data_IF_185940033138
#
_entry.id   IF_185940033138
#
_cell.length_a   1.000
_cell.length_b   1.000
_cell.length_c   1.000
_cell.angle_alpha   90.00
_cell.angle_beta   90.00
_cell.angle_gamma   90.00
#
_symmetry.space_group_name_H-M   'P 1'
#
loop_
_entity.id
_entity.type
_entity.pdbx_description
1 polymer ?
#
# COMPACT_ATOMS: atom_id res chain seq x y z
N UNK A 1 -15.85 36.37 27.88
CA UNK A 1 -16.20 36.28 28.74
C UNK A 1 -14.41 35.38 29.57
N UNK A 2 -14.29 35.72 31.15
CA UNK A 2 -13.40 35.13 31.68
C UNK A 2 -14.38 34.25 32.63
N UNK A 3 -13.78 32.58 33.19
CA UNK A 3 -14.39 31.93 34.00
C UNK A 3 -13.32 31.16 34.45
N UNK A 4 -13.40 30.25 35.83
CA UNK A 4 -13.03 29.29 36.23
C UNK A 4 -13.91 28.09 35.80
N UNK A 5 -13.49 27.35 34.53
CA UNK A 5 -13.99 26.41 34.39
C UNK A 5 -13.96 24.93 35.16
N UNK A 6 -15.43 24.46 35.01
CA UNK A 6 -15.33 23.38 36.50
C UNK A 6 -16.17 22.22 35.28
N UNK A 7 -16.28 21.10 35.60
CA UNK A 7 -16.51 20.16 34.51
C UNK A 7 -18.49 20.44 34.31
N UNK A 8 -18.86 20.54 35.71
CA UNK A 8 -20.42 20.79 36.39
C UNK A 8 -20.95 21.81 35.41
N UNK A 9 -19.84 22.91 35.04
CA UNK A 9 -19.80 24.43 34.90
C UNK A 9 -20.22 24.21 33.43
N UNK A 10 -19.49 23.45 32.46
CA UNK A 10 -19.22 23.25 31.31
C UNK A 10 -20.31 22.35 30.82
N UNK A 11 -20.45 21.36 31.49
CA UNK A 11 -22.00 20.78 31.24
C UNK A 11 -23.20 21.53 31.04
N UNK A 12 -23.51 22.46 32.20
CA UNK A 12 -24.75 23.14 32.14
C UNK A 12 -24.53 24.22 31.39
N UNK A 13 -23.16 24.85 30.91
CA UNK A 13 -23.02 25.92 29.96
C UNK A 13 -23.91 25.95 28.99
N UNK A 14 -25.07 27.06 28.19
CA UNK A 14 -25.69 27.48 27.37
C UNK A 14 -24.91 28.88 26.73
N UNK A 15 -25.42 28.81 25.24
CA UNK A 15 -24.96 30.39 24.67
C UNK A 15 -26.61 30.84 25.12
N UNK A 16 -26.51 32.06 24.47
CA UNK A 16 -27.87 33.25 24.35
C UNK A 16 -28.43 32.75 22.64
N UNK A 17 -29.42 32.75 22.86
CA UNK A 17 -29.76 32.53 21.92
C UNK A 17 -29.24 33.30 20.39
N UNK A 18 -29.35 32.99 19.41
CA UNK A 18 -28.64 33.17 18.18
C UNK A 18 -27.20 34.28 18.44
N UNK A 19 -26.54 33.91 19.24
CA UNK A 19 -25.21 34.02 19.54
C UNK A 19 -24.52 32.76 20.15
N UNK A 20 -22.97 33.46 19.59
CA UNK A 20 -22.09 32.24 20.49
C UNK A 20 -21.40 33.04 21.66
N UNK A 21 -21.17 31.56 22.52
CA UNK A 21 -20.33 31.90 23.47
C UNK A 21 -19.07 31.21 23.66
N UNK A 22 -18.25 32.02 24.50
CA UNK A 22 -16.53 31.79 24.41
C UNK A 22 -16.27 32.19 26.03
N UNK A 23 -16.10 31.51 26.62
CA UNK A 23 -15.56 31.53 27.81
C UNK A 23 -14.17 30.84 28.15
N UNK A 24 -13.38 31.98 28.40
CA UNK A 24 -11.72 31.13 28.84
C UNK A 24 -11.85 30.92 30.27
N UNK A 25 -11.33 29.80 30.30
CA UNK A 25 -10.64 29.35 31.50
C UNK A 25 -9.86 29.92 32.42
N UNK A 26 -9.65 30.48 33.83
CA UNK A 26 -8.86 31.58 34.47
C UNK A 26 -7.97 30.46 35.19
N UNK A 27 -8.38 29.44 35.20
CA UNK A 27 -7.03 28.33 35.81
C UNK A 27 -5.77 28.30 34.74
N UNK A 28 -6.18 27.60 33.50
CA UNK A 28 -5.08 27.65 32.04
C UNK A 28 -5.62 28.77 31.25
N UNK A 29 -4.30 30.14 31.17
CA UNK A 29 -4.61 31.33 30.40
C UNK A 29 -4.05 30.83 29.34
N UNK A 30 -5.04 30.97 27.95
CA UNK A 30 -4.87 30.68 27.04
C UNK A 30 -6.18 29.62 26.34
N UNK A 31 -6.73 28.74 27.31
CA UNK A 31 -7.76 27.71 27.02
C UNK A 31 -9.14 28.44 27.05
N UNK A 32 -9.93 28.27 25.98
CA UNK A 32 -11.10 29.09 25.84
C UNK A 32 -12.24 27.48 25.54
N UNK A 33 -13.62 27.58 26.55
CA UNK A 33 -14.64 26.72 25.52
C UNK A 33 -15.41 27.78 24.35
N UNK A 34 -15.72 27.10 23.77
CA UNK A 34 -16.36 27.73 22.69
C UNK A 34 -17.94 27.07 21.87
N UNK A 35 -19.15 27.65 22.12
CA UNK A 35 -20.19 27.30 22.70
C UNK A 35 -21.01 27.67 20.74
N UNK A 36 -21.27 26.95 19.87
CA UNK A 36 -21.92 27.73 18.80
C UNK A 36 -23.35 27.83 19.15
N UNK A 37 -23.77 28.26 18.07
CA UNK A 37 -25.91 28.81 18.34
C UNK A 37 -26.08 27.85 18.82
N UNK A 38 -25.99 26.41 18.24
CA UNK A 38 -26.82 25.32 17.92
C UNK A 38 -26.73 24.30 19.49
N UNK A 39 -25.31 25.09 20.62
CA UNK A 39 -24.67 25.01 21.17
C UNK A 39 -24.08 23.29 21.55
N UNK A 40 -23.44 23.03 20.42
CA UNK A 40 -22.23 22.65 19.98
C UNK A 40 -20.44 23.29 20.87
N UNK A 41 -20.12 22.41 21.46
CA UNK A 41 -18.95 22.70 22.29
C UNK A 41 -17.75 22.12 21.51
N UNK A 42 -16.93 22.67 22.27
CA UNK A 42 -15.45 22.85 21.44
C UNK A 42 -14.34 23.51 22.16
N UNK A 43 -13.18 23.19 22.80
CA UNK A 43 -12.14 23.59 23.39
C UNK A 43 -11.35 23.89 22.34
N UNK A 44 -10.50 25.34 22.74
CA UNK A 44 -9.65 25.75 21.94
C UNK A 44 -8.45 27.21 22.56
N UNK A 45 -7.36 26.21 22.41
CA UNK A 45 -5.81 27.35 23.11
C UNK A 45 -5.83 28.56 22.15
N UNK A 46 -5.92 29.33 22.15
CA UNK A 46 -5.06 30.75 21.83
C UNK A 46 -3.82 31.31 22.28
N UNK A 47 -2.82 31.30 21.43
CA UNK A 47 -1.34 31.33 21.57
C UNK A 47 -0.60 32.49 21.12
N UNK A 48 0.86 32.66 21.16
CA UNK A 48 1.52 33.68 20.80
C UNK A 48 3.08 32.71 20.60
N UNK A 49 3.74 32.25 19.43
CA UNK A 49 4.86 31.98 19.49
C UNK A 49 5.88 32.64 19.25
N UNK A 50 6.79 32.32 19.96
CA UNK A 50 8.32 32.78 20.28
C UNK A 50 8.91 32.87 19.42
N UNK A 51 9.82 34.05 18.97
CA UNK A 51 10.65 34.24 17.91
C UNK A 51 10.34 34.65 16.72
N UNK A 52 8.90 34.47 16.31
CA UNK A 52 8.37 34.78 15.22
C UNK A 52 7.50 36.54 14.98
N UNK A 53 7.89 36.89 15.89
CA UNK A 53 7.24 38.84 15.69
C UNK A 53 8.78 39.48 15.38
N UNK A 54 8.52 41.05 14.75
CA UNK A 54 9.43 41.55 14.82
C UNK A 54 10.54 41.75 15.62
N UNK A 55 12.11 41.92 15.54
CA UNK A 55 12.94 42.10 16.48
C UNK A 55 13.09 40.83 17.51
N UNK A 56 12.43 39.86 17.02
CA UNK A 56 13.02 38.17 18.11
C UNK A 56 11.97 38.33 19.18
N UNK A 57 10.19 38.89 18.62
CA UNK A 57 9.36 39.11 20.09
C UNK A 57 8.50 38.05 19.42
N UNK A 58 7.33 37.80 20.34
CA UNK A 58 6.38 36.75 20.14
C UNK A 58 5.39 37.02 19.12
N UNK A 59 4.52 36.52 17.78
CA UNK A 59 4.28 36.44 17.09
C UNK A 59 3.04 36.52 17.20
N UNK A 60 2.31 36.83 15.80
CA UNK A 60 0.78 37.11 16.12
C UNK A 60 -0.13 36.31 16.80
N UNK A 61 -1.08 36.60 17.41
CA UNK A 61 -2.11 35.53 17.88
C UNK A 61 -3.03 34.90 17.24
N UNK A 62 -2.28 33.43 17.27
CA UNK A 62 -2.90 32.42 17.11
C UNK A 62 -3.97 31.80 17.58
N UNK A 63 -5.11 30.91 16.70
CA UNK A 63 -6.18 29.94 17.82
C UNK A 63 -5.67 28.37 17.18
N UNK A 64 -6.01 27.44 17.70
CA UNK A 64 -6.18 26.21 17.62
C UNK A 64 -7.02 25.38 18.24
N UNK A 65 -8.17 24.87 17.48
CA UNK A 65 -9.21 23.62 18.18
C UNK A 65 -8.91 22.78 19.18
N UNK A 66 -8.70 22.00 19.92
CA UNK A 66 -8.18 21.05 20.48
C UNK A 66 -8.92 20.10 20.60
N UNK A 67 -10.47 20.31 20.29
CA UNK A 67 -11.41 19.11 20.05
C UNK A 67 -13.00 19.58 20.42
N UNK A 68 -13.54 18.23 20.45
CA UNK A 68 -15.22 18.43 20.96
C UNK A 68 -15.36 17.81 22.21
N UNK A 69 -16.14 18.50 23.16
CA UNK A 69 -16.93 17.99 24.16
C UNK A 69 -18.28 17.46 23.67
N UNK A 70 -18.34 16.30 24.26
CA UNK A 70 -17.93 15.97 25.55
C UNK A 70 -16.94 14.52 25.39
N UNK A 71 -15.85 14.92 23.89
CA UNK A 71 -14.86 13.62 23.66
C UNK A 71 -13.79 13.88 24.12
N UNK A 72 -13.36 15.13 24.37
CA UNK A 72 -12.33 16.02 25.27
C UNK A 72 -12.99 16.24 26.71
N UNK A 73 -12.79 16.30 27.80
CA UNK A 73 -12.93 16.93 28.79
C UNK A 73 -12.49 17.74 29.52
N UNK A 74 -12.68 18.42 30.68
CA UNK A 74 -12.24 20.29 30.89
C UNK A 74 -10.23 19.49 30.88
N UNK A 75 -10.24 18.25 31.57
CA UNK A 75 -8.83 17.66 32.09
C UNK A 75 -7.87 17.75 30.88
N UNK A 76 -8.50 16.90 29.72
CA UNK A 76 -7.70 16.62 28.58
C UNK A 76 -7.46 18.16 27.73
N UNK A 77 -8.86 19.03 28.05
CA UNK A 77 -8.29 20.04 27.25
C UNK A 77 -7.02 20.84 27.73
N UNK A 78 -7.59 20.78 29.45
CA UNK A 78 -6.04 21.61 29.79
C UNK A 78 -4.88 20.91 29.85
N UNK A 79 -4.54 19.89 29.46
CA UNK A 79 -3.37 18.81 29.26
C UNK A 79 -3.24 19.54 27.59
N UNK A 80 -4.18 19.42 26.96
CA UNK A 80 -3.81 19.40 25.41
C UNK A 80 -3.23 21.04 25.42
N UNK A 81 -4.16 21.95 25.66
CA UNK A 81 -3.83 23.60 26.14
C UNK A 81 -2.35 23.41 26.48
N UNK A 82 -1.80 23.14 27.61
CA UNK A 82 -0.72 23.24 28.49
C UNK A 82 0.86 22.36 27.32
N UNK A 83 0.32 21.62 26.83
CA UNK A 83 1.37 21.10 25.89
C UNK A 83 1.57 21.86 24.34
N UNK A 84 0.44 22.48 23.86
CA UNK A 84 0.30 23.69 22.63
C UNK A 84 1.30 24.87 22.95
N UNK A 85 0.75 25.27 24.34
CA UNK A 85 1.87 26.71 24.65
C UNK A 85 3.07 26.40 25.31
N UNK A 86 3.58 25.40 25.74
CA UNK A 86 5.27 25.02 25.97
C UNK A 86 5.29 25.07 24.32
N UNK A 87 5.20 24.41 23.63
CA UNK A 87 5.41 23.88 22.33
C UNK A 87 5.71 25.50 21.34
N UNK A 88 4.80 26.73 21.74
CA UNK A 88 4.67 27.85 21.11
C UNK A 88 5.81 28.61 21.85
N UNK A 89 5.95 28.60 23.12
CA UNK A 89 7.20 29.19 24.07
C UNK A 89 8.48 28.78 23.82
N UNK A 90 8.58 27.76 22.81
CA UNK A 90 9.80 27.36 22.13
C UNK A 90 10.40 27.60 21.22
N UNK A 91 9.28 28.16 20.49
CA UNK A 91 9.19 28.70 18.90
C UNK A 91 8.81 27.82 17.65
N UNK A 92 7.84 26.62 18.18
CA UNK A 92 7.57 26.01 17.46
C UNK A 92 5.96 25.78 17.68
N UNK A 93 5.49 26.13 16.40
CA UNK A 93 3.97 26.24 16.05
C UNK A 93 3.32 24.76 16.40
N UNK A 94 1.79 25.05 17.26
CA UNK A 94 1.78 23.72 17.61
C UNK A 94 0.34 23.14 16.41
N UNK A 95 -0.11 24.37 15.77
CA UNK A 95 -0.85 24.15 14.44
C UNK A 95 0.09 23.61 13.37
N UNK A 96 1.38 24.54 12.94
CA UNK A 96 2.02 23.90 11.79
C UNK A 96 2.79 22.16 12.01
N UNK A 97 3.02 21.89 13.95
CA UNK A 97 3.12 20.91 14.12
C UNK A 97 2.23 19.86 14.22
N UNK A 98 0.89 20.02 14.20
CA UNK A 98 -0.39 19.16 13.89
C UNK A 98 -0.81 19.09 12.33
N UNK A 99 -0.18 19.87 11.86
CA UNK A 99 -0.13 19.40 9.81
C UNK A 99 0.85 18.67 10.16
N UNK A 100 2.06 19.20 10.15
CA UNK A 100 3.23 18.25 9.54
C UNK A 100 3.20 16.68 9.92
N UNK A 101 2.67 16.36 11.23
CA UNK A 101 2.06 15.36 11.88
C UNK A 101 1.36 14.60 11.34
N UNK A 102 0.09 15.24 10.11
CA UNK A 102 -0.98 14.53 10.06
C UNK A 102 -0.28 14.45 8.41
N UNK A 103 0.48 15.36 7.81
CA UNK A 103 0.84 15.00 6.29
C UNK A 103 1.82 13.82 6.72
N UNK A 104 2.95 13.30 7.40
CA UNK A 104 3.65 12.59 7.72
C UNK A 104 3.15 11.01 8.01
N UNK A 105 1.59 11.35 8.74
CA UNK A 105 0.80 10.22 8.50
C UNK A 105 0.40 9.68 7.41
N UNK A 106 -0.17 10.81 6.41
CA UNK A 106 -0.69 10.57 5.33
C UNK A 106 0.59 10.03 4.38
N UNK A 107 1.35 10.59 4.53
CA UNK A 107 2.92 9.96 3.37
C UNK A 107 2.93 8.85 3.95
N UNK A 108 3.05 8.31 5.09
CA UNK A 108 3.38 6.91 5.81
C UNK A 108 2.20 5.55 5.37
N UNK A 109 1.20 5.79 4.98
CA UNK A 109 0.16 5.19 4.27
C UNK A 109 0.63 4.06 3.32
N UNK A 110 0.27 2.88 3.59
CA UNK A 110 0.46 2.06 2.70
C UNK A 110 0.18 2.18 1.34
N UNK A 111 -0.99 2.82 1.11
CA UNK A 111 -1.28 3.85 -0.50
C UNK A 111 -0.67 4.15 -0.92
N UNK A 112 0.04 5.39 -0.07
CA UNK A 112 1.26 6.38 -0.55
C UNK A 112 2.50 5.58 -0.99
N UNK A 113 3.00 4.51 0.15
CA UNK A 113 4.01 3.78 -0.32
C UNK A 113 3.68 2.80 -1.15
N UNK A 114 2.94 2.27 -1.13
CA UNK A 114 2.56 1.19 -2.88
C UNK A 114 3.01 2.01 -3.97
N UNK A 115 2.21 3.20 -4.31
CA UNK A 115 2.07 4.54 -5.30
C UNK A 115 3.96 4.75 -5.65
N UNK A 116 4.75 5.19 -4.66
CA UNK A 116 6.09 5.01 -4.77
C UNK A 116 7.33 4.22 -4.89
N UNK A 117 6.46 3.19 -3.99
CA UNK A 117 7.52 1.97 -5.11
C UNK A 117 7.02 1.53 -6.71
N UNK A 118 5.71 1.41 -6.89
CA UNK A 118 5.52 1.08 -8.35
C UNK A 118 6.30 2.18 -8.87
N UNK A 119 6.25 3.56 -8.66
CA UNK A 119 6.99 4.39 -9.37
C UNK A 119 8.16 4.16 -9.53
N UNK A 120 9.16 3.87 -8.52
CA UNK A 120 10.60 4.10 -8.10
C UNK A 120 11.20 2.85 -8.44
N UNK A 121 10.68 1.54 -8.11
CA UNK A 121 11.10 0.52 -8.19
C UNK A 121 10.58 -0.51 -9.33
N UNK A 122 9.86 -0.78 -9.02
CA UNK A 122 8.39 -1.70 -10.39
C UNK A 122 8.33 -1.05 -11.34
N UNK A 123 8.62 -0.12 -12.07
CA UNK A 123 7.95 0.41 -13.45
C UNK A 123 9.67 0.43 -13.84
N UNK A 124 10.65 1.17 -13.49
CA UNK A 124 12.34 1.28 -13.71
C UNK A 124 12.43 0.04 -13.74
N UNK A 125 12.44 -1.22 -12.96
CA UNK A 125 13.28 -2.46 -12.73
C UNK A 125 12.51 -3.88 -13.07
N UNK A 126 11.44 -3.86 -13.19
CA UNK A 126 10.19 -4.77 -13.75
C UNK A 126 9.45 -5.34 -15.26
N UNK A 127 9.86 -5.47 -15.89
CA UNK A 127 9.36 -5.70 -16.82
C UNK A 127 7.95 -6.11 -17.37
N UNK A 128 7.34 -6.67 -16.03
CA UNK A 128 5.60 -6.71 -15.68
C UNK A 128 5.65 -6.28 -14.52
N UNK A 129 5.48 -4.94 -14.13
CA UNK A 129 5.45 -4.63 -12.95
C UNK A 129 3.71 -4.47 -12.60
N UNK A 130 2.91 -4.41 -14.01
CA UNK A 130 1.55 -4.30 -14.12
C UNK A 130 0.91 -5.12 -12.79
N UNK A 131 1.59 -6.47 -13.31
CA UNK A 131 1.14 -7.95 -12.31
C UNK A 131 1.13 -7.30 -11.14
N UNK A 132 2.99 -7.19 -10.59
CA UNK A 132 2.85 -6.72 -9.07
C UNK A 132 1.80 -5.64 -9.01
N UNK A 133 1.69 -4.25 -9.27
CA UNK A 133 0.96 -3.39 -8.70
C UNK A 133 -0.83 -3.92 -8.79
N UNK A 134 -1.40 -4.57 -9.98
CA UNK A 134 -2.13 -5.22 -9.90
C UNK A 134 -2.94 -6.48 -8.17
N UNK A 135 -1.66 -6.83 -8.43
CA UNK A 135 -1.49 -7.90 -7.33
C UNK A 135 -1.82 -6.69 -5.77
N UNK A 136 -1.24 -6.24 -5.53
CA UNK A 136 -1.21 -4.97 -4.48
C UNK A 136 -2.62 -4.03 -4.33
N UNK A 137 -3.01 -3.65 -5.53
CA UNK A 137 -4.35 -2.97 -6.00
C UNK A 137 -5.42 -3.77 -5.26
N UNK A 138 -5.71 -5.05 -5.71
CA UNK A 138 -6.63 -6.14 -5.38
C UNK A 138 -6.42 -6.87 -3.82
N UNK A 139 -5.13 -6.71 -3.49
CA UNK A 139 -5.41 -7.73 -2.17
C UNK A 139 -4.81 -7.82 -1.04
N UNK A 140 -4.00 -6.21 -1.66
CA UNK A 140 -3.28 -5.27 -0.24
C UNK A 140 -3.92 -4.25 0.85
N UNK A 141 -4.02 -3.54 -0.79
CA UNK A 141 -4.63 -1.91 -0.74
C UNK A 141 -6.47 -1.85 0.18
N UNK A 142 -7.16 -2.88 -0.49
CA UNK A 142 -7.88 -2.77 0.28
C UNK A 142 -8.14 -2.61 1.86
N UNK A 143 -7.44 -3.49 2.51
CA UNK A 143 -7.35 -3.71 3.72
C UNK A 143 -6.31 -2.89 4.55
N UNK A 144 -5.32 -2.53 4.02
CA UNK A 144 -3.97 -1.76 4.59
C UNK A 144 -4.01 -0.15 3.86
N UNK A 145 -4.78 0.02 2.74
CA UNK A 145 -4.33 1.19 1.98
C UNK A 145 -4.07 2.82 2.92
N UNK A 146 -5.41 3.20 3.67
CA UNK A 146 -5.00 4.27 4.39
C UNK A 146 -4.65 3.81 5.98
N UNK A 147 -3.72 2.49 6.12
CA UNK A 147 -3.00 2.05 7.72
C UNK A 147 -1.59 3.20 7.03
N UNK A 148 -0.90 3.58 8.22
CA UNK A 148 0.40 3.94 8.06
C UNK A 148 1.47 2.59 8.06
N UNK A 149 2.31 2.11 6.99
CA UNK A 149 2.89 1.07 7.13
C UNK A 149 3.56 0.48 8.43
N UNK A 150 4.11 1.77 9.30
CA UNK A 150 4.43 1.37 10.46
C UNK A 150 3.47 0.78 11.53
N UNK A 151 2.58 1.05 11.14
CA UNK A 151 1.24 -0.01 12.16
C UNK A 151 0.68 -1.39 11.59
N UNK A 152 1.75 -1.43 10.74
CA UNK A 152 1.61 -3.05 9.79
C UNK A 152 1.83 -3.97 10.95
N UNK A 153 1.00 -4.86 11.01
CA UNK A 153 1.78 -5.53 12.36
C UNK A 153 2.29 -7.22 12.06
N UNK A 154 2.81 -8.13 12.31
CA UNK A 154 2.30 -9.33 11.86
C UNK A 154 1.39 -10.16 11.77
N UNK A 155 0.73 -10.11 12.49
CA UNK A 155 -0.75 -10.01 12.92
C UNK A 155 -1.83 -10.07 11.29
N UNK A 156 -1.26 -8.75 11.14
CA UNK A 156 -2.38 -8.37 9.64
C UNK A 156 -1.71 -9.14 8.54
N UNK A 157 -0.50 -9.49 8.69
CA UNK A 157 0.27 -9.41 7.37
C UNK A 157 -0.29 -11.27 7.22
N UNK A 158 -0.56 -12.21 8.33
CA UNK A 158 -1.06 -13.87 8.30
C UNK A 158 -2.87 -13.74 8.34
N UNK A 159 -3.42 -12.57 8.82
CA UNK A 159 -5.06 -12.54 7.92
C UNK A 159 -5.31 -11.87 6.86
N UNK A 160 -4.07 -11.18 6.00
CA UNK A 160 -4.14 -10.62 4.92
C UNK A 160 -4.17 -12.13 3.74
N UNK A 161 -2.87 -12.85 4.13
CA UNK A 161 -2.70 -13.98 3.55
C UNK A 161 -4.12 -14.89 3.53
N UNK A 162 -4.29 -15.68 4.81
CA UNK A 162 -5.34 -16.02 5.25
C UNK A 162 -6.40 -15.88 3.89
N UNK A 163 -7.31 -14.98 4.42
CA UNK A 163 -8.33 -14.38 3.63
C UNK A 163 -7.80 -14.67 1.95
N UNK A 164 -6.46 -13.98 1.45
CA UNK A 164 -6.35 -14.70 0.08
C UNK A 164 -6.62 -16.09 -0.42
N UNK A 165 -6.05 -16.35 0.48
CA UNK A 165 -5.43 -18.22 0.49
C UNK A 165 -7.02 -19.16 0.44
N UNK A 166 -8.12 -18.66 1.23
CA UNK A 166 -9.62 -19.19 1.11
C UNK A 166 -10.12 -18.69 -0.12
N UNK A 167 -9.91 -17.27 -0.79
CA UNK A 167 -10.70 -16.91 -1.41
C UNK A 167 -10.11 -17.33 -3.31
N UNK A 168 -8.91 -17.17 -3.49
CA UNK A 168 -7.91 -17.05 -4.60
C UNK A 168 -7.00 -18.26 -4.76
N UNK A 169 -6.77 -19.53 -3.85
CA UNK A 169 -5.94 -20.28 -3.39
C UNK A 169 -4.62 -19.68 -3.63
N UNK A 170 -3.37 -21.17 -3.47
CA UNK A 170 -2.34 -21.11 -2.89
C UNK A 170 -1.42 -20.45 -3.85
N UNK A 171 -1.89 -20.31 -4.94
CA UNK A 171 -1.03 -19.95 -6.31
C UNK A 171 -0.92 -18.09 -5.53
N UNK A 172 -1.90 -17.60 -5.77
CA UNK A 172 -2.15 -16.11 -5.55
C UNK A 172 -1.75 -15.64 -4.10
N UNK A 173 -2.15 -16.13 -2.95
CA UNK A 173 -1.53 -16.13 -2.08
C UNK A 173 -0.05 -16.20 -1.53
N UNK A 174 1.08 -16.89 -2.07
CA UNK A 174 2.06 -16.61 -2.74
C UNK A 174 2.56 -15.37 -3.31
N UNK A 175 2.12 -14.64 -4.66
CA UNK A 175 2.68 -14.18 -4.69
C UNK A 175 2.34 -12.93 -4.35
N UNK A 176 1.14 -12.80 -3.71
CA UNK A 176 0.74 -11.58 -2.55
C UNK A 176 1.81 -11.29 -1.53
N UNK A 177 1.73 -12.54 -0.62
CA UNK A 177 3.32 -12.56 0.36
C UNK A 177 4.39 -12.13 -0.67
N UNK A 178 4.91 -12.46 -1.71
CA UNK A 178 6.40 -12.35 -2.15
C UNK A 178 6.33 -10.48 -2.67
N UNK A 179 4.75 -9.67 -3.28
CA UNK A 179 5.42 -8.61 -3.52
C UNK A 179 5.20 -7.45 -2.10
N UNK A 180 4.36 -8.37 -1.19
CA UNK A 180 4.45 -7.31 0.26
C UNK A 180 5.66 -7.60 0.81
N UNK A 181 6.59 -8.83 0.83
CA UNK A 181 7.77 -8.59 1.46
C UNK A 181 8.43 -7.72 0.93
N UNK A 182 8.72 -7.69 -0.93
CA UNK A 182 9.64 -6.88 -1.58
C UNK A 182 9.20 -5.41 -1.30
N UNK A 183 7.83 -5.10 -1.20
CA UNK A 183 7.60 -3.11 -1.04
C UNK A 183 8.01 -3.37 0.46
N UNK A 184 7.92 -4.21 1.45
CA UNK A 184 8.28 -4.15 2.75
C UNK A 184 9.49 -4.03 2.97
N UNK A 185 10.92 -4.71 2.48
CA UNK A 185 12.07 -3.93 2.16
C UNK A 185 12.53 -2.84 1.85
N UNK A 186 12.06 -2.51 0.61
CA UNK A 186 12.10 -1.86 -0.26
C UNK A 186 11.66 -0.10 0.58
N UNK A 187 10.62 -0.40 1.56
CA UNK A 187 10.56 0.94 2.43
C UNK A 187 11.72 1.02 3.15
N UNK A 188 11.70 -0.36 3.97
CA UNK A 188 12.66 -0.72 5.18
C UNK A 188 14.26 0.28 4.89
N UNK A 189 14.71 -0.14 3.53
CA UNK A 189 15.84 0.39 2.74
C UNK A 189 16.05 1.90 3.08
N UNK A 190 14.66 2.65 3.04
CA UNK A 190 14.41 3.97 2.99
C UNK A 190 13.92 4.45 4.20
N UNK A 191 14.28 3.95 5.33
CA UNK A 191 13.94 4.46 6.71
C UNK A 191 12.45 4.37 6.52
N UNK A 192 11.50 3.80 6.20
CA UNK A 192 9.64 4.33 6.37
C UNK A 192 9.22 3.27 6.70
N UNK A 193 10.18 2.02 7.14
CA UNK A 193 9.47 1.55 7.91
C UNK A 193 10.82 0.79 9.24
N UNK A 194 10.52 0.34 10.43
CA UNK A 194 11.56 -0.19 11.15
C UNK A 194 11.83 -1.38 10.62
N UNK A 195 11.02 -2.93 10.44
CA UNK A 195 11.41 -3.98 10.04
C UNK A 195 10.16 -4.12 9.11
N UNK A 196 10.28 -5.12 7.97
CA UNK A 196 9.56 -6.11 7.02
C UNK A 196 8.91 -6.99 8.50
N UNK A 197 7.48 -6.24 8.46
CA UNK A 197 6.61 -7.23 9.47
C UNK A 197 6.42 -9.10 9.13
N UNK A 198 7.02 -9.69 7.64
CA UNK A 198 6.57 -10.48 6.96
C UNK A 198 8.04 -11.03 6.81
N UNK A 199 9.29 -10.68 7.64
CA UNK A 199 10.15 -11.01 7.59
C UNK A 199 10.17 -12.48 8.66
N UNK A 200 10.89 -13.41 7.99
CA UNK A 200 11.05 -14.81 8.61
C UNK A 200 9.51 -15.00 9.05
N UNK A 201 8.25 -15.12 7.95
CA UNK A 201 7.42 -15.63 8.28
C UNK A 201 7.22 -17.03 7.44
N UNK A 202 7.56 -17.92 8.15
CA UNK A 202 6.96 -19.71 7.81
C UNK A 202 5.47 -19.89 7.21
N UNK A 203 5.83 -19.82 5.95
CA UNK A 203 4.00 -20.21 5.17
C UNK A 203 4.46 -21.52 4.35
N UNK A 204 4.78 -22.80 4.78
CA UNK A 204 4.42 -23.83 4.41
C UNK A 204 3.67 -24.37 3.18
N UNK A 205 2.76 -24.10 4.14
CA UNK A 205 0.99 -24.07 2.78
C UNK A 205 1.69 -22.94 1.52
N UNK A 206 2.14 -22.17 1.86
CA UNK A 206 2.62 -21.45 0.28
C UNK A 206 3.18 -21.89 -0.25
N UNK A 207 4.31 -23.25 -0.10
CA UNK A 207 5.29 -23.79 -0.74
C UNK A 207 4.44 -23.84 -2.52
N UNK A 208 5.50 -23.66 -3.47
CA UNK A 208 5.37 -24.86 -4.44
C UNK A 208 5.20 -25.92 -4.64
N UNK A 209 3.81 -26.39 -4.82
CA UNK A 209 3.56 -27.69 -4.99
C UNK A 209 4.21 -28.35 -6.27
N UNK A 210 4.56 -29.48 -6.45
CA UNK A 210 4.58 -30.49 -7.48
C UNK A 210 3.77 -30.80 -8.33
N UNK A 211 3.73 -30.32 -9.74
CA UNK A 211 2.40 -31.12 -10.35
C UNK A 211 2.60 -32.53 -10.40
N UNK A 212 1.76 -33.24 -9.69
CA UNK A 212 2.00 -34.62 -9.53
C UNK A 212 1.27 -35.33 -10.78
N UNK A 213 0.65 -34.18 -11.61
CA UNK A 213 -0.20 -35.02 -12.70
C UNK A 213 0.78 -34.73 -14.04
N UNK A 214 1.24 -35.31 -14.94
CA UNK A 214 2.00 -35.75 -16.19
C UNK A 214 0.68 -35.99 -17.38
N UNK A 215 0.78 -35.31 -18.13
CA UNK A 215 -0.21 -36.23 -19.15
C UNK A 215 0.27 -37.82 -19.66
N UNK A 216 -0.60 -38.80 -19.86
CA UNK A 216 0.28 -40.15 -19.95
C UNK A 216 0.48 -40.57 -21.82
N UNK A 217 0.78 -41.44 -22.17
CA UNK A 217 1.17 -41.75 -23.62
C UNK A 217 -0.04 -41.59 -24.49
N UNK A 218 -0.92 -42.03 -23.41
CA UNK A 218 -3.01 -42.44 -24.15
C UNK A 218 -3.46 -40.80 -24.32
N UNK A 219 -2.93 -40.42 -23.07
CA UNK A 219 -3.76 -38.95 -22.99
C UNK A 219 -3.10 -38.08 -24.43
N UNK A 220 -1.54 -37.75 -23.93
CA UNK A 220 -0.67 -36.81 -25.31
C UNK A 220 -1.35 -37.00 -26.99
N UNK A 221 -1.87 -38.40 -27.06
CA UNK A 221 -1.71 -39.24 -27.85
C UNK A 221 -3.32 -38.65 -28.45
N UNK A 222 -4.28 -38.47 -27.70
CA UNK A 222 -5.76 -37.90 -27.83
C UNK A 222 -5.53 -36.72 -28.13
N UNK A 223 -4.47 -35.66 -27.26
CA UNK A 223 -4.48 -34.17 -27.62
C UNK A 223 -3.88 -34.36 -28.70
N UNK A 224 -3.12 -35.09 -29.29
CA UNK A 224 -2.48 -34.71 -30.64
C UNK A 224 -3.28 -35.13 -31.62
N UNK A 225 -3.91 -35.80 -31.54
CA UNK A 225 -5.40 -36.59 -32.40
C UNK A 225 -6.53 -35.25 -32.50
N UNK A 226 -6.82 -34.46 -31.46
CA UNK A 226 -7.49 -33.61 -31.52
C UNK A 226 -7.57 -31.96 -31.84
N UNK A 227 -6.15 -32.20 -32.22
CA UNK A 227 -4.50 -31.11 -31.88
C UNK A 227 -4.70 -31.01 -33.91
N UNK A 228 -5.36 -31.74 -34.52
CA UNK A 228 -5.00 -32.50 -36.19
C UNK A 228 -6.48 -31.51 -36.66
N UNK A 229 -7.08 -31.91 -35.58
CA UNK A 229 -8.52 -31.78 -35.99
C UNK A 229 -8.90 -30.32 -36.35
N UNK A 230 -8.07 -29.31 -35.23
CA UNK A 230 -8.56 -27.73 -34.71
C UNK A 230 -8.41 -26.71 -35.76
N UNK A 231 -7.49 -26.98 -36.77
CA UNK A 231 -6.75 -26.28 -37.82
C UNK A 231 -6.32 -25.43 -37.38
N UNK A 232 -6.02 -23.98 -38.33
CA UNK A 232 -4.83 -22.84 -37.82
C UNK A 232 -5.76 -21.75 -36.71
N UNK A 233 -5.37 -21.33 -35.90
CA UNK A 233 -3.76 -21.30 -35.99
C UNK A 233 -3.37 -22.58 -34.88
N UNK A 234 -4.34 -23.12 -33.73
CA UNK A 234 -4.64 -23.70 -32.34
C UNK A 234 -3.61 -25.03 -33.09
N UNK A 235 -4.27 -25.75 -34.00
CA UNK A 235 -3.81 -27.28 -33.98
C UNK A 235 -2.43 -27.21 -34.31
N UNK A 236 -2.12 -26.55 -35.56
CA UNK A 236 -0.07 -26.54 -35.71
C UNK A 236 0.47 -26.09 -34.40
N UNK A 237 -0.40 -25.42 -34.05
CA UNK A 237 0.52 -24.69 -32.24
C UNK A 237 0.64 -25.74 -31.64
N UNK A 238 -0.22 -26.44 -31.01
CA UNK A 238 -0.54 -27.19 -30.38
C UNK A 238 0.16 -29.21 -30.21
N UNK A 239 0.49 -29.39 -31.80
CA UNK A 239 1.37 -30.46 -32.04
C UNK A 239 2.84 -29.70 -32.31
N UNK A 240 3.47 -28.29 -32.28
CA UNK A 240 4.88 -27.98 -32.21
C UNK A 240 5.05 -27.97 -30.45
N UNK A 241 4.53 -27.93 -29.80
CA UNK A 241 4.07 -27.41 -28.20
C UNK A 241 4.66 -29.34 -27.99
N UNK A 242 4.00 -29.93 -28.62
CA UNK A 242 4.40 -31.67 -28.03
C UNK A 242 5.71 -32.12 -28.60
N UNK A 243 5.89 -31.43 -29.45
CA UNK A 243 7.07 -32.28 -31.01
C UNK A 243 8.59 -31.39 -30.22
N UNK A 244 8.08 -30.47 -30.09
CA UNK A 244 9.35 -29.75 -29.51
C UNK A 244 10.06 -29.38 -27.92
N UNK A 245 8.46 -29.75 -26.94
CA UNK A 245 8.37 -29.34 -25.90
C UNK A 245 9.14 -28.06 -25.20
N UNK A 246 8.59 -26.90 -25.95
CA UNK A 246 8.57 -25.77 -25.62
C UNK A 246 8.03 -24.97 -25.13
N UNK A 247 8.28 -23.36 -24.77
CA UNK A 247 7.32 -23.01 -23.59
C UNK A 247 6.22 -22.55 -24.44
N UNK A 248 4.62 -22.10 -24.49
CA UNK A 248 4.00 -22.12 -24.73
C UNK A 248 3.60 -20.95 -25.84
N UNK A 249 4.29 -19.69 -25.02
CA UNK A 249 4.82 -18.22 -25.20
C UNK A 249 5.76 -18.12 -26.71
N UNK A 250 6.68 -19.14 -26.54
CA UNK A 250 7.53 -19.35 -27.55
C UNK A 250 7.60 -19.96 -28.59
N UNK A 251 6.56 -20.84 -28.46
CA UNK A 251 5.26 -21.23 -29.74
C UNK A 251 4.84 -20.40 -30.46
N UNK A 252 4.05 -19.77 -29.80
CA UNK A 252 3.14 -19.03 -30.42
C UNK A 252 3.35 -17.89 -30.36
N UNK A 253 4.67 -17.17 -30.49
CA UNK A 253 5.34 -16.27 -31.02
C UNK A 253 6.53 -16.36 -31.87
N UNK A 254 6.38 -17.40 -32.51
CA UNK A 254 7.37 -17.90 -33.59
C UNK A 254 7.53 -17.45 -34.86
N UNK A 255 8.09 -16.72 -34.93
CA UNK A 255 8.43 -15.95 -36.10
C UNK A 255 8.95 -16.75 -37.88
N UNK A 256 8.35 -16.22 -38.71
CA UNK A 256 9.34 -16.93 -40.05
C UNK A 256 11.13 -16.67 -39.78
N UNK A 257 11.79 -15.65 -39.23
CA UNK A 257 12.57 -14.95 -39.90
C UNK A 257 13.36 -15.49 -38.71
N UNK A 258 12.70 -16.52 -37.31
CA UNK A 258 13.68 -17.15 -36.70
C UNK A 258 13.92 -18.79 -37.20
N UNK A 259 13.51 -18.91 -38.26
CA UNK A 259 13.68 -20.05 -39.37
C UNK A 259 15.56 -20.26 -39.29
N UNK A 260 16.25 -21.05 -39.17
CA UNK A 260 16.87 -21.27 -39.76
C UNK A 260 17.24 -21.36 -41.47
N UNK A 261 18.39 -21.17 -42.01
CA UNK A 261 18.41 -21.33 -43.44
C UNK A 261 17.85 -22.62 -44.37
N UNK A 262 18.35 -23.68 -43.55
CA UNK A 262 17.91 -24.87 -44.12
C UNK A 262 16.64 -25.40 -43.26
N UNK A 263 15.49 -24.62 -42.91
CA UNK A 263 14.63 -24.68 -41.98
C UNK A 263 14.61 -25.67 -41.15
N UNK A 264 15.97 -26.58 -40.71
CA UNK A 264 15.43 -27.90 -40.01
C UNK A 264 15.48 -27.47 -38.44
N UNK A 265 15.65 -26.01 -37.99
CA UNK A 265 15.77 -25.88 -36.62
C UNK A 265 15.26 -23.70 -36.74
N UNK A 266 14.76 -23.41 -35.50
CA UNK A 266 14.72 -22.52 -35.37
C UNK A 266 15.41 -21.96 -34.18
N UNK A 267 15.90 -20.62 -34.16
CA UNK A 267 16.12 -19.80 -33.45
C UNK A 267 15.26 -19.21 -32.33
N UNK A 268 15.13 -19.10 -31.05
CA UNK A 268 14.47 -17.98 -30.00
C UNK A 268 15.38 -17.10 -29.56
N UNK A 269 15.22 -15.89 -30.20
CA UNK A 269 15.56 -14.89 -29.80
C UNK A 269 16.02 -14.73 -28.53
N UNK A 270 17.23 -14.05 -27.70
CA UNK A 270 17.16 -13.78 -26.23
C UNK A 270 16.63 -13.03 -25.80
N UNK A 271 15.79 -12.25 -26.81
CA UNK A 271 14.79 -11.13 -26.35
C UNK A 271 13.07 -11.71 -25.88
N UNK A 272 13.31 -12.86 -26.30
CA UNK A 272 12.10 -13.33 -26.31
C UNK A 272 12.33 -14.92 -25.51
N UNK A 273 13.33 -15.36 -24.74
CA UNK A 273 13.53 -16.05 -23.92
C UNK A 273 13.86 -15.67 -22.39
N UNK A 274 13.36 -16.51 -21.68
CA UNK A 274 13.13 -15.95 -20.10
C UNK A 274 14.50 -15.57 -19.55
N UNK A 275 15.56 -16.15 -20.07
CA UNK A 275 16.77 -16.16 -19.53
C UNK A 275 17.98 -15.56 -20.10
N UNK A 276 17.77 -15.15 -21.41
CA UNK A 276 18.08 -13.78 -22.04
C UNK A 276 19.46 -14.33 -22.84
N UNK A 277 19.18 -15.96 -22.63
CA UNK A 277 20.33 -16.57 -23.88
C UNK A 277 19.49 -17.21 -25.34
N UNK A 278 19.82 -17.32 -26.41
CA UNK A 278 19.40 -17.57 -27.67
C UNK A 278 19.82 -19.28 -27.08
N UNK A 279 18.50 -19.95 -27.91
CA UNK A 279 18.01 -21.25 -27.77
C UNK A 279 17.78 -21.62 -29.28
N UNK A 280 18.85 -22.53 -29.70
CA UNK A 280 18.35 -23.55 -31.44
C UNK A 280 17.67 -24.67 -30.89
N UNK A 281 16.63 -24.55 -31.77
CA UNK A 281 15.28 -25.71 -31.37
C UNK A 281 15.24 -26.52 -33.00
N UNK A 282 15.64 -27.80 -32.94
CA UNK A 282 15.64 -29.03 -33.62
C UNK A 282 14.13 -29.28 -34.09
N UNK A 283 13.79 -29.14 -35.31
CA UNK A 283 12.46 -29.27 -35.69
C UNK A 283 12.64 -30.99 -36.26
N UNK A 284 11.95 -31.55 -35.60
CA UNK A 284 11.88 -33.51 -36.11
C UNK A 284 11.06 -33.45 -37.41
N UNK A 285 11.11 -34.50 -38.34
CA UNK A 285 10.41 -34.43 -39.52
C UNK A 285 8.65 -34.18 -39.34
N UNK A 286 8.60 -34.77 -38.46
CA UNK A 286 6.72 -34.46 -38.15
C UNK A 286 6.58 -33.16 -37.71
N UNK A 287 7.38 -32.02 -37.21
CA UNK A 287 7.46 -30.82 -37.04
C UNK A 287 7.55 -29.94 -38.33
N UNK A 288 7.98 -30.41 -39.28
CA UNK A 288 8.48 -29.69 -40.33
C UNK A 288 6.98 -29.94 -41.33
N UNK A 289 6.11 -30.80 -41.10
CA UNK A 289 4.75 -31.19 -42.34
C UNK A 289 3.98 -30.72 -41.56
#
# INVERSE_FOLDING_TARGET
>A
MKSRLTEIAVQKMKPEPGKRLEVSDTHLTGLSLRITETGKKSWSVTYRVAGRGDGGNRGALRRMTLGAYPLIDLKAAREKAAAALELADRGDDPSDKRRDDLEEKRDSTVDNIAARYVALHLKPSVKKWHDADRLLRLHVLPDWGNTPIGDIRRRDGQKLLDKVLMAHGVGIAREVRKHVVAMFNWAHDRDEVGVNVLAGMKRKDLAYGQRERVLTMDELKAVLAAADKMGYPFGPMVRLLILTAQRRAEIAGLERGWLLPDQQAFEVPASHYKTDRTQVVPLSAPALA
#
